data_IF_461681065245
#
_entry.id   IF_461681065245
#
_cell.length_a   1.000
_cell.length_b   1.000
_cell.length_c   1.000
_cell.angle_alpha   90.00
_cell.angle_beta   90.00
_cell.angle_gamma   90.00
#
_symmetry.space_group_name_H-M   'P 1'
#
loop_
_entity.id
_entity.type
_entity.pdbx_description
1 polymer ?
#
# COMPACT_ATOMS: atom_id res chain seq x y z
N UNK A 1 -19.47 -45.02 -47.61
CA UNK A 1 -19.76 -43.95 -47.42
C UNK A 1 -20.65 -43.24 -46.30
N UNK A 2 -19.62 -43.96 -45.27
CA UNK A 2 -19.10 -42.97 -44.42
C UNK A 2 -19.20 -41.83 -43.72
N UNK A 3 -20.07 -41.64 -42.04
CA UNK A 3 -19.99 -40.93 -41.20
C UNK A 3 -19.72 -39.04 -41.28
N UNK A 4 -20.38 -38.39 -40.85
CA UNK A 4 -20.35 -37.49 -40.00
C UNK A 4 -19.17 -36.91 -39.31
N UNK A 5 -18.51 -35.73 -39.91
CA UNK A 5 -17.25 -35.24 -39.29
C UNK A 5 -17.84 -34.36 -37.98
N UNK A 6 -17.50 -34.62 -37.04
CA UNK A 6 -17.77 -34.21 -35.74
C UNK A 6 -17.28 -32.87 -35.45
N UNK A 7 -17.56 -31.81 -34.69
CA UNK A 7 -17.20 -30.77 -33.96
C UNK A 7 -16.44 -31.02 -32.87
N UNK A 8 -14.91 -30.56 -32.46
CA UNK A 8 -14.94 -30.49 -31.18
C UNK A 8 -14.01 -30.59 -30.16
N UNK A 9 -13.03 -30.16 -30.36
CA UNK A 9 -11.61 -30.62 -28.89
C UNK A 9 -11.12 -29.00 -28.71
N UNK A 10 -11.83 -28.53 -28.13
CA UNK A 10 -11.36 -27.44 -27.39
C UNK A 10 -10.47 -28.63 -26.28
N UNK A 11 -8.95 -28.63 -26.36
CA UNK A 11 -8.06 -28.65 -25.23
C UNK A 11 -7.47 -27.53 -24.98
N UNK A 12 -8.38 -26.52 -24.45
CA UNK A 12 -7.50 -25.59 -23.24
C UNK A 12 -6.93 -26.17 -22.13
N UNK A 13 -6.10 -27.00 -22.05
CA UNK A 13 -5.17 -27.57 -20.89
C UNK A 13 -5.25 -26.74 -19.66
N UNK A 14 -5.84 -26.95 -19.12
CA UNK A 14 -6.41 -26.43 -17.38
C UNK A 14 -5.27 -26.01 -16.94
N UNK A 15 -4.65 -24.90 -17.42
CA UNK A 15 -3.78 -23.92 -16.53
C UNK A 15 -3.68 -24.42 -15.04
N UNK A 16 -2.10 -24.94 -14.84
CA UNK A 16 -2.06 -25.62 -14.12
C UNK A 16 -2.45 -24.44 -12.54
N UNK A 17 -3.38 -24.78 -11.34
CA UNK A 17 -3.37 -23.58 -10.75
C UNK A 17 -2.53 -23.46 -9.67
N UNK A 18 -1.65 -22.27 -10.09
CA UNK A 18 -0.41 -21.91 -9.47
C UNK A 18 -0.46 -21.82 -8.31
N UNK A 19 0.12 -22.50 -6.82
CA UNK A 19 -0.04 -22.60 -5.86
C UNK A 19 -0.34 -21.11 -4.52
N UNK A 20 -1.05 -21.17 -3.85
CA UNK A 20 -1.49 -19.62 -3.42
C UNK A 20 -0.24 -19.14 -3.09
N UNK A 21 -0.27 -17.78 -2.87
CA UNK A 21 1.17 -17.31 -2.23
C UNK A 21 0.79 -17.06 -0.56
N UNK A 22 1.94 -17.52 -0.23
CA UNK A 22 2.29 -17.62 1.27
C UNK A 22 2.24 -16.01 2.11
N UNK A 23 1.78 -15.75 2.51
CA UNK A 23 1.88 -14.26 3.56
C UNK A 23 3.13 -14.47 4.22
N UNK A 24 3.62 -12.94 4.05
CA UNK A 24 4.63 -12.64 4.46
C UNK A 24 4.85 -12.00 5.95
N UNK A 25 5.41 -11.68 6.97
CA UNK A 25 5.38 -11.26 8.37
C UNK A 25 5.49 -9.47 8.01
N UNK A 26 4.45 -8.99 8.76
CA UNK A 26 4.31 -7.04 8.23
C UNK A 26 4.95 -6.72 9.13
N UNK A 27 5.92 -7.07 10.24
CA UNK A 27 6.90 -6.97 11.10
C UNK A 27 7.95 -6.32 10.35
N UNK A 28 8.30 -6.93 9.59
CA UNK A 28 9.87 -7.08 8.47
C UNK A 28 9.69 -6.17 7.28
N UNK A 29 8.32 -5.34 7.29
CA UNK A 29 8.01 -4.82 6.07
C UNK A 29 8.65 -3.11 5.49
N UNK A 30 9.21 -3.19 4.91
CA UNK A 30 10.10 -1.89 4.31
C UNK A 30 9.22 -1.36 3.05
N UNK A 31 8.49 -2.21 2.66
CA UNK A 31 8.16 -1.78 0.88
C UNK A 31 6.92 -2.61 0.40
N UNK A 32 5.94 -1.92 0.60
CA UNK A 32 4.44 -2.58 0.07
C UNK A 32 3.48 -1.81 -0.74
N UNK A 33 2.60 -2.33 -1.56
CA UNK A 33 1.55 -1.97 -2.17
C UNK A 33 -0.03 -1.85 -1.30
N UNK A 34 -0.84 -1.42 -2.06
CA UNK A 34 -2.26 -1.77 -1.11
C UNK A 34 -3.07 -2.26 -2.42
N UNK A 35 -3.32 -3.43 -2.72
CA UNK A 35 -4.73 -4.13 -3.96
C UNK A 35 -4.58 -5.24 -3.80
N UNK A 36 -5.69 -5.71 -4.88
CA UNK A 36 -5.64 -6.97 -4.98
C UNK A 36 -5.13 -8.15 -5.86
N UNK A 37 -4.13 -7.10 -7.02
CA UNK A 37 -3.25 -8.16 -7.53
C UNK A 37 -2.50 -8.89 -6.91
N UNK A 38 -2.26 -10.27 -6.87
CA UNK A 38 -1.23 -11.40 -6.43
C UNK A 38 0.17 -11.49 -7.40
N UNK A 39 -0.46 -11.28 -8.50
CA UNK A 39 0.73 -11.68 -9.65
C UNK A 39 0.63 -10.87 -10.72
N UNK A 40 1.74 -9.86 -10.83
CA UNK A 40 1.21 -8.73 -11.81
C UNK A 40 1.38 -9.41 -13.95
N UNK A 41 1.14 -8.66 -14.19
CA UNK A 41 1.36 -9.00 -16.19
C UNK A 41 3.30 -9.28 -15.72
N UNK A 42 3.39 -10.01 -16.93
CA UNK A 42 4.88 -10.34 -17.03
C UNK A 42 5.43 -10.74 -17.96
N UNK A 43 6.52 -10.49 -18.75
CA UNK A 43 6.63 -11.06 -20.21
C UNK A 43 6.83 -12.71 -20.13
N UNK A 44 6.27 -13.29 -19.09
CA UNK A 44 6.18 -14.69 -19.26
C UNK A 44 4.76 -14.76 -18.46
N UNK A 45 4.12 -14.19 -18.19
CA UNK A 45 2.31 -13.75 -17.79
C UNK A 45 1.86 -13.16 -18.04
N UNK A 46 1.01 -13.87 -19.15
CA UNK A 46 -0.17 -12.46 -20.36
C UNK A 46 -1.05 -12.21 -19.09
N UNK A 47 -1.23 -12.45 -18.19
CA UNK A 47 -2.43 -12.02 -17.11
C UNK A 47 -2.63 -11.71 -15.99
N UNK A 48 -3.03 -10.81 -15.10
CA UNK A 48 -2.46 -10.60 -13.87
C UNK A 48 -3.69 -11.81 -13.05
N UNK A 49 -3.40 -11.97 -11.95
CA UNK A 49 -3.73 -13.29 -10.97
C UNK A 49 -4.27 -12.43 -9.68
N UNK A 50 -5.49 -12.52 -9.37
CA UNK A 50 -5.78 -11.65 -8.53
C UNK A 50 -6.23 -11.88 -7.08
N UNK A 51 -6.11 -11.54 -6.11
CA UNK A 51 -6.36 -12.41 -4.81
C UNK A 51 -7.08 -11.08 -3.52
N UNK A 52 -7.49 -11.52 -2.51
CA UNK A 52 -7.86 -11.21 -1.60
C UNK A 52 -7.41 -9.66 -1.10
N UNK A 53 -8.09 -8.58 -1.18
CA UNK A 53 -7.34 -7.16 -1.18
C UNK A 53 -6.75 -7.71 0.32
N UNK A 54 -5.11 -6.61 0.31
CA UNK A 54 -4.18 -6.74 0.68
C UNK A 54 -3.65 -5.68 0.61
N UNK A 55 -2.44 -5.42 2.15
CA UNK A 55 -1.15 -4.96 2.14
C UNK A 55 -0.33 -6.02 1.10
N UNK A 56 0.43 -5.42 0.60
CA UNK A 56 1.29 -6.42 -0.47
C UNK A 56 2.78 -6.25 -0.55
N UNK A 57 3.51 -7.24 -0.38
CA UNK A 57 4.70 -6.78 -0.49
C UNK A 57 5.41 -7.61 -1.79
N UNK A 58 6.43 -6.47 -2.67
CA UNK A 58 6.87 -7.15 -3.89
C UNK A 58 8.01 -8.43 -3.31
N UNK A 59 7.73 -9.40 -3.88
CA UNK A 59 9.24 -10.63 -3.94
C UNK A 59 9.10 -11.44 -5.21
N UNK A 60 9.76 -12.06 -5.32
CA UNK A 60 9.88 -13.39 -6.68
C UNK A 60 10.96 -12.49 -8.04
N UNK A 61 11.13 -12.76 -8.92
CA UNK A 61 12.25 -12.57 -9.59
C UNK A 61 11.13 -10.99 -10.80
N UNK A 62 11.93 -10.41 -11.25
CA UNK A 62 11.38 -9.46 -12.97
C UNK A 62 10.85 -9.85 -13.62
N UNK A 63 10.55 -11.40 -13.68
CA UNK A 63 10.31 -12.08 -15.02
C UNK A 63 9.04 -13.28 -14.24
N UNK A 64 8.70 -12.85 -12.95
CA UNK A 64 7.54 -13.70 -12.36
C UNK A 64 7.79 -12.96 -11.01
N UNK A 65 6.89 -11.77 -11.07
CA UNK A 65 7.23 -10.64 -10.03
C UNK A 65 6.00 -11.68 -9.04
N UNK A 66 5.68 -11.27 -7.98
CA UNK A 66 4.86 -12.13 -6.48
C UNK A 66 4.34 -10.51 -5.91
N UNK A 67 3.39 -10.61 -5.24
CA UNK A 67 3.16 -9.41 -4.23
C UNK A 67 2.08 -10.17 -3.35
N UNK A 68 3.27 -10.70 -2.84
CA UNK A 68 2.59 -11.41 -1.43
C UNK A 68 1.95 -10.57 -0.78
N UNK A 69 0.85 -11.09 0.37
CA UNK A 69 0.51 -10.25 1.40
C UNK A 69 0.83 -10.55 2.97
N UNK A 70 0.80 -9.29 3.28
CA UNK A 70 1.38 -9.43 4.77
C UNK A 70 0.49 -9.09 5.55
N UNK A 71 -0.70 -8.21 5.11
CA UNK A 71 -2.08 -7.87 5.98
C UNK A 71 -3.07 -7.88 5.00
N UNK A 72 -4.23 -8.30 5.85
CA UNK A 72 -5.29 -8.20 4.44
C UNK A 72 -6.58 -7.55 4.90
N UNK A 73 -7.08 -6.53 3.63
CA UNK A 73 -8.70 -5.79 4.02
C UNK A 73 -9.63 -6.97 4.30
N UNK A 74 -10.43 -6.41 5.18
CA UNK A 74 -11.87 -6.80 5.45
C UNK A 74 -12.79 -6.90 6.60
N UNK A 75 -14.24 -7.34 6.15
CA UNK A 75 -14.93 -7.21 7.50
C UNK A 75 -14.83 -8.17 8.35
N UNK A 76 -14.72 -7.74 9.97
CA UNK A 76 -14.12 -8.39 11.02
C UNK A 76 -15.82 -9.02 11.11
N UNK A 77 -15.19 -10.62 12.04
CA UNK A 77 -16.10 -11.15 12.60
C UNK A 77 -16.03 -10.55 14.15
N UNK A 78 -15.22 -9.57 14.53
CA UNK A 78 -15.44 -9.21 15.75
C UNK A 78 -16.74 -7.93 15.89
N UNK A 79 -17.63 -8.32 16.40
CA UNK A 79 -18.55 -7.23 16.65
C UNK A 79 -18.33 -5.57 17.53
N UNK A 80 -18.57 -5.03 16.40
CA UNK A 80 -18.61 -3.20 17.29
C UNK A 80 -17.48 -2.69 16.57
N UNK A 81 -16.59 -3.21 15.80
CA UNK A 81 -15.45 -2.14 15.63
C UNK A 81 -15.68 -0.64 15.30
N UNK A 82 -15.32 0.10 15.44
CA UNK A 82 -15.35 1.49 15.18
C UNK A 82 -14.93 1.74 13.36
N UNK A 83 -14.28 1.16 13.08
CA UNK A 83 -14.17 1.34 11.74
C UNK A 83 -14.57 0.47 10.51
N UNK A 84 -14.46 1.07 9.07
CA UNK A 84 -14.82 0.63 7.79
C UNK A 84 -14.18 -0.72 7.63
N UNK A 85 -14.91 -1.67 7.00
CA UNK A 85 -13.94 -2.83 6.45
C UNK A 85 -12.51 -2.38 5.55
N UNK A 86 -12.77 -1.17 4.60
CA UNK A 86 -12.05 -0.77 3.74
C UNK A 86 -10.36 -0.01 4.77
N UNK A 87 -10.48 0.14 6.09
CA UNK A 87 -9.79 0.81 6.91
C UNK A 87 -9.24 -0.45 8.23
N UNK A 88 -9.42 -1.69 8.23
CA UNK A 88 -8.95 -2.65 8.96
C UNK A 88 -8.75 -3.87 8.05
N UNK A 89 -7.26 -3.84 9.08
CA UNK A 89 -6.54 -5.09 8.21
C UNK A 89 -6.43 -6.19 9.46
N UNK A 90 -6.18 -7.47 8.75
CA UNK A 90 -5.92 -8.51 9.10
C UNK A 90 -4.62 -9.19 9.12
N UNK A 91 -4.04 -9.92 10.03
CA UNK A 91 -3.36 -10.87 10.09
C UNK A 91 -3.32 -12.53 8.76
N UNK A 92 -3.92 -12.62 9.03
CA UNK A 92 -5.15 -13.88 8.02
C UNK A 92 -6.00 -13.78 7.45
N UNK A 93 -6.30 -14.72 6.16
CA UNK A 93 -6.96 -14.19 4.99
C UNK A 93 -8.50 -14.85 5.23
N UNK A 94 -9.05 -14.92 6.48
CA UNK A 94 -10.50 -15.57 7.01
C UNK A 94 -10.78 -14.33 7.92
N UNK A 95 -9.79 -13.32 8.26
CA UNK A 95 -10.21 -12.36 9.45
C UNK A 95 -10.50 -12.39 10.28
N UNK A 96 -9.58 -13.60 10.94
CA UNK A 96 -9.81 -13.64 12.13
C UNK A 96 -9.03 -13.13 13.65
N UNK A 97 -7.69 -12.93 12.65
CA UNK A 97 -6.97 -12.17 14.05
C UNK A 97 -6.41 -10.69 12.94
N UNK A 98 -7.22 -9.84 14.17
CA UNK A 98 -7.23 -8.25 13.65
C UNK A 98 -5.71 -8.23 13.89
N UNK A 99 -5.13 -7.31 12.70
CA UNK A 99 -3.73 -6.22 12.75
C UNK A 99 -3.92 -5.29 13.81
N UNK A 100 -4.75 -5.07 13.15
CA UNK A 100 -4.98 -2.94 13.45
C UNK A 100 -6.15 -2.45 12.72
N UNK A 101 -6.71 -1.28 13.42
CA UNK A 101 -7.90 -0.77 12.40
C UNK A 101 -7.99 0.77 12.36
N UNK A 102 -8.23 1.69 11.74
CA UNK A 102 -8.62 2.73 11.66
C UNK A 102 -9.99 3.69 11.57
N UNK A 103 -9.96 4.24 13.13
CA UNK A 103 -11.18 5.18 13.47
C UNK A 103 -12.07 5.87 11.70
N UNK A 104 -12.89 6.16 11.66
CA UNK A 104 -13.29 7.29 11.35
C UNK A 104 -12.92 8.98 11.27
N UNK A 105 -12.79 9.11 10.83
CA UNK A 105 -11.83 10.85 10.59
C UNK A 105 -12.73 11.82 11.31
N UNK A 106 -12.14 12.22 12.53
CA UNK A 106 -12.81 13.55 13.20
C UNK A 106 -11.97 14.85 13.16
N UNK A 107 -12.82 15.86 12.97
CA UNK A 107 -12.51 16.80 12.60
C UNK A 107 -11.84 17.52 14.08
N UNK A 108 -10.77 18.13 13.88
CA UNK A 108 -10.29 18.95 15.12
C UNK A 108 -9.11 19.84 15.03
N UNK A 109 -9.74 20.94 15.44
CA UNK A 109 -8.97 22.36 15.07
C UNK A 109 -9.03 22.64 12.98
N UNK A 110 -9.85 21.90 12.52
CA UNK A 110 -10.10 22.17 11.13
C UNK A 110 -8.67 20.83 10.61
N UNK A 111 -8.01 20.16 11.14
CA UNK A 111 -7.52 18.61 10.44
C UNK A 111 -8.15 17.68 10.68
N UNK A 112 -8.92 16.97 9.59
CA UNK A 112 -8.98 15.65 9.54
C UNK A 112 -8.21 14.37 10.68
N UNK A 113 -8.35 13.82 11.78
CA UNK A 113 -7.83 12.64 12.58
C UNK A 113 -8.07 11.57 12.49
N UNK A 114 -7.21 10.94 12.19
CA UNK A 114 -7.59 9.18 11.98
C UNK A 114 -7.11 8.60 12.92
N UNK A 115 -7.08 8.32 14.05
CA UNK A 115 -6.59 7.75 15.16
C UNK A 115 -6.62 5.93 14.38
N UNK A 116 -5.71 5.66 14.19
CA UNK A 116 -4.87 3.96 14.25
C UNK A 116 -4.70 3.48 15.36
N UNK A 117 -5.64 2.29 15.67
CA UNK A 117 -5.21 0.95 17.16
C UNK A 117 -5.34 0.13 16.69
N UNK A 118 -4.34 -0.98 17.47
CA UNK A 118 -4.08 -2.29 17.47
C UNK A 118 -5.41 -2.97 17.74
N UNK A 119 -4.79 -4.38 17.92
CA UNK A 119 -5.85 -5.78 18.44
C UNK A 119 -6.42 -5.33 19.46
N UNK A 120 -5.92 -4.83 20.36
CA UNK A 120 -6.43 -4.80 21.74
C UNK A 120 -7.16 -3.21 21.80
N UNK A 121 -7.11 -2.54 21.22
CA UNK A 121 -7.83 -1.41 20.72
C UNK A 121 -6.79 -0.31 21.34
N UNK A 122 -5.38 -0.32 21.32
CA UNK A 122 -4.38 0.45 22.11
C UNK A 122 -4.17 1.67 20.68
N UNK A 123 -3.68 3.16 21.03
CA UNK A 123 -3.81 3.91 20.26
C UNK A 123 -2.16 3.43 19.95
N UNK A 124 -1.90 3.34 18.53
CA UNK A 124 -0.80 3.09 17.93
C UNK A 124 0.00 4.67 17.56
N UNK A 125 -1.24 5.47 16.66
CA UNK A 125 -0.77 6.76 16.65
C UNK A 125 -2.25 7.30 16.01
N UNK A 126 -1.47 8.53 15.06
CA UNK A 126 -2.52 9.36 14.95
C UNK A 126 -2.32 9.71 13.42
N UNK A 127 -2.94 9.88 12.44
CA UNK A 127 -2.58 10.61 10.72
C UNK A 127 -3.36 11.67 10.85
N UNK A 128 -3.08 12.56 10.57
CA UNK A 128 -3.83 13.87 10.25
C UNK A 128 -3.37 14.56 9.03
N UNK A 129 -4.23 14.78 8.61
CA UNK A 129 -4.70 15.50 7.05
C UNK A 129 -4.98 17.02 7.10
N UNK A 130 -4.47 18.09 7.33
CA UNK A 130 -3.68 19.32 7.53
C UNK A 130 -4.49 19.80 6.46
N UNK A 131 -5.53 21.07 6.28
CA UNK A 131 -5.85 21.65 5.18
C UNK A 131 -5.26 22.35 4.67
N UNK A 132 -5.33 22.71 3.35
CA UNK A 132 -4.33 23.41 2.52
C UNK A 132 -4.34 25.05 3.33
N UNK A 133 -3.07 25.80 3.44
CA UNK A 133 -3.13 27.36 3.39
C UNK A 133 -2.65 27.60 2.17
N UNK A 134 -3.56 28.51 1.16
CA UNK A 134 -3.39 28.85 0.34
C UNK A 134 -1.87 29.51 -0.23
N UNK A 135 -0.74 29.54 -1.38
CA UNK A 135 -1.57 28.84 -2.25
C UNK A 135 -0.88 26.98 -2.01
N UNK A 136 -0.54 26.73 -1.37
CA UNK A 136 -0.14 25.46 -1.13
C UNK A 136 -1.06 24.56 -0.67
N UNK A 137 -1.11 22.64 -1.57
CA UNK A 137 -1.90 22.22 -1.00
C UNK A 137 -1.72 21.24 0.43
N UNK A 138 -2.83 20.50 0.24
CA UNK A 138 -2.95 19.70 1.81
C UNK A 138 -1.97 19.22 2.21
N UNK A 139 -1.59 18.83 3.56
CA UNK A 139 -0.48 18.02 4.20
C UNK A 139 -0.79 17.16 4.51
N UNK A 140 -0.13 15.68 5.18
CA UNK A 140 0.11 15.29 6.06
C UNK A 140 0.55 15.45 7.88
N UNK A 141 0.38 14.44 8.07
CA UNK A 141 0.88 14.17 9.30
C UNK A 141 1.14 12.79 10.55
N UNK A 142 2.21 12.45 10.27
CA UNK A 142 1.83 11.25 11.33
C UNK A 142 2.90 11.44 12.75
N UNK A 143 1.64 11.25 14.32
CA UNK A 143 2.08 10.92 15.51
C UNK A 143 2.26 9.80 15.66
N UNK A 144 3.18 9.27 16.41
CA UNK A 144 3.30 7.91 16.88
C UNK A 144 3.81 8.21 18.00
N UNK A 145 3.41 7.64 19.21
CA UNK A 145 3.77 7.53 20.66
C UNK A 145 4.76 7.71 20.76
N UNK A 146 6.11 8.78 21.77
CA UNK A 146 7.35 8.42 22.16
C UNK A 146 8.58 8.45 21.04
N UNK A 147 7.82 9.02 19.09
CA UNK A 147 8.56 9.40 18.62
C UNK A 147 8.41 10.52 18.18
N UNK A 148 9.68 11.36 17.30
CA UNK A 148 8.67 12.65 16.23
C UNK A 148 8.01 12.97 15.69
N UNK A 149 6.98 13.77 15.46
CA UNK A 149 6.30 14.34 14.44
C UNK A 149 7.15 13.60 13.24
N UNK A 150 6.05 13.21 11.97
CA UNK A 150 6.10 12.83 11.32
C UNK A 150 5.24 13.80 9.90
N UNK A 151 5.83 14.52 9.29
CA UNK A 151 5.24 15.21 7.88
C UNK A 151 5.61 14.92 7.07
N UNK A 152 4.19 14.56 6.42
CA UNK A 152 4.14 14.34 4.73
C UNK A 152 4.60 15.71 3.90
N UNK A 153 5.70 15.70 2.79
CA UNK A 153 5.77 17.13 2.01
C UNK A 153 5.43 16.70 0.86
N UNK A 154 5.51 17.49 -0.46
CA UNK A 154 5.31 17.30 -1.84
C UNK A 154 7.00 17.11 -1.98
N UNK A 155 7.44 16.17 -2.72
CA UNK A 155 8.84 15.88 -3.02
C UNK A 155 9.44 17.59 -3.30
N UNK A 156 9.14 18.16 -3.98
CA UNK A 156 9.25 19.39 -4.77
C UNK A 156 8.93 20.45 -3.79
N UNK A 157 8.95 20.57 -2.94
CA UNK A 157 8.85 21.39 -1.86
C UNK A 157 10.28 22.13 -0.86
N UNK A 158 10.85 21.21 -0.74
CA UNK A 158 12.15 20.84 -0.10
C UNK A 158 13.48 21.41 -0.64
N UNK A 159 13.49 22.71 -1.29
CA UNK A 159 14.77 23.49 -1.87
C UNK A 159 15.58 24.02 -0.61
N UNK A 160 16.18 23.18 -0.35
CA UNK A 160 17.69 24.33 -0.05
C UNK A 160 18.65 23.90 -0.89
N UNK A 161 19.38 24.75 -1.26
CA UNK A 161 20.22 24.43 -2.56
C UNK A 161 21.72 23.86 -1.95
N UNK A 162 21.53 23.24 -0.72
CA UNK A 162 22.76 22.39 -0.93
C UNK A 162 22.80 20.89 -0.95
N UNK A 163 21.57 20.61 -0.93
CA UNK A 163 21.32 18.72 -0.92
C UNK A 163 20.78 18.13 -2.11
N UNK A 164 21.67 18.49 -3.00
CA UNK A 164 20.93 18.09 -4.74
C UNK A 164 21.88 17.08 -4.98
N UNK A 165 22.72 16.29 -4.46
CA UNK A 165 23.37 15.25 -4.16
C UNK A 165 22.88 13.86 -4.22
N UNK A 166 22.03 14.02 -2.53
CA UNK A 166 21.32 12.78 -2.23
C UNK A 166 19.91 12.47 -3.94
N UNK A 167 19.66 13.62 -3.94
CA UNK A 167 18.24 13.61 -4.64
C UNK A 167 18.45 12.38 -6.27
N UNK A 168 19.35 11.86 -6.59
CA UNK A 168 19.50 11.01 -7.98
C UNK A 168 19.47 9.73 -7.49
N UNK A 169 19.96 9.23 -6.37
CA UNK A 169 19.72 8.04 -5.76
C UNK A 169 18.48 7.45 -5.75
N UNK A 170 17.39 8.32 -4.68
CA UNK A 170 16.26 8.05 -4.74
C UNK A 170 15.68 7.54 -6.16
N UNK A 171 15.39 8.28 -7.00
CA UNK A 171 15.14 7.83 -8.27
C UNK A 171 15.05 6.78 -9.01
N UNK A 172 16.29 6.47 -8.77
CA UNK A 172 16.79 4.97 -9.11
C UNK A 172 16.46 3.79 -8.13
N UNK A 173 16.05 4.38 -7.19
CA UNK A 173 15.51 2.95 -6.80
C UNK A 173 13.76 2.68 -7.32
N UNK A 174 13.37 4.12 -7.00
CA UNK A 174 11.95 3.59 -7.68
C UNK A 174 11.74 3.33 -9.53
N UNK A 175 12.94 3.51 -10.50
CA UNK A 175 13.00 2.86 -11.67
C UNK A 175 12.88 1.43 -12.19
N UNK A 176 13.80 0.74 -10.98
CA UNK A 176 14.33 -0.61 -11.07
C UNK A 176 12.86 -1.42 -10.87
N UNK A 177 11.65 -0.78 -9.93
CA UNK A 177 10.88 -1.57 -9.87
C UNK A 177 9.14 -1.24 -9.93
N UNK A 178 9.29 0.24 -10.53
CA UNK A 178 7.72 0.59 -11.11
C UNK A 178 7.58 -0.31 -12.20
N UNK A 179 8.25 -0.95 -13.02
CA UNK A 179 7.60 -1.87 -13.81
C UNK A 179 7.25 -3.54 -13.30
N UNK A 180 7.33 -3.44 -11.74
CA UNK A 180 6.30 -4.57 -11.50
C UNK A 180 5.05 -3.91 -10.42
N UNK A 181 5.24 -2.59 -10.11
CA UNK A 181 3.50 -1.75 -9.76
C UNK A 181 2.99 -1.36 -11.12
N UNK A 182 3.20 -0.58 -11.81
CA UNK A 182 2.73 0.10 -13.06
C UNK A 182 2.14 -0.60 -14.28
N UNK A 183 1.95 -2.08 -13.78
CA UNK A 183 1.94 -3.41 -15.40
C UNK A 183 0.07 -3.52 -14.65
N UNK A 184 -0.64 -2.40 -14.48
CA UNK A 184 -2.36 -3.18 -14.40
C UNK A 184 -3.41 -2.15 -14.50
N UNK A 185 -3.28 -1.23 -15.73
CA UNK A 185 -4.36 0.16 -15.72
C UNK A 185 -4.82 -0.04 -17.07
N UNK A 186 -6.06 -0.99 -17.75
CA UNK A 186 -6.44 -0.29 -19.17
C UNK A 186 -7.55 0.69 -18.67
N UNK A 187 -7.99 1.64 -19.52
CA UNK A 187 -9.19 2.39 -19.75
C UNK A 187 -9.49 3.45 -17.85
N UNK A 188 -9.26 4.69 -18.05
CA UNK A 188 -9.75 5.88 -17.91
C UNK A 188 -8.02 6.61 -17.10
N UNK A 189 -8.12 8.03 -17.20
CA UNK A 189 -6.98 8.59 -16.35
C UNK A 189 -7.46 8.86 -15.17
N UNK A 190 -6.94 7.62 -14.52
CA UNK A 190 -6.61 8.01 -12.87
C UNK A 190 -5.35 8.93 -12.91
N UNK A 191 -5.96 9.92 -12.16
CA UNK A 191 -5.05 11.13 -11.84
C UNK A 191 -3.81 10.45 -11.04
N UNK A 192 -2.35 10.64 -11.53
CA UNK A 192 -1.62 10.32 -11.34
C UNK A 192 -0.83 10.65 -9.29
N UNK A 193 -1.18 9.34 -8.83
CA UNK A 193 -1.18 9.27 -7.40
C UNK A 193 0.27 10.28 -6.91
N UNK A 194 0.29 11.05 -6.47
CA UNK A 194 0.98 12.17 -5.56
C UNK A 194 2.12 11.13 -5.10
N UNK A 195 3.58 11.86 -5.04
CA UNK A 195 4.61 11.38 -4.17
C UNK A 195 4.78 12.11 -3.27
N UNK A 196 5.17 11.54 -1.65
CA UNK A 196 5.11 12.29 -1.02
C UNK A 196 6.76 12.13 0.12
N UNK A 197 7.19 12.82 0.54
CA UNK A 197 8.56 12.51 1.38
C UNK A 197 8.29 12.77 2.67
N UNK A 198 7.95 11.67 3.53
CA UNK A 198 7.95 11.97 4.70
C UNK A 198 9.11 12.28 5.38
N UNK A 199 9.34 13.56 6.64
CA UNK A 199 10.54 13.47 7.22
C UNK A 199 9.95 13.54 9.10
N UNK A 200 10.85 12.79 9.28
CA UNK A 200 10.98 13.48 10.84
C UNK A 200 12.48 14.41 11.36
N UNK A 201 12.05 15.56 11.39
CA UNK A 201 13.03 16.59 11.24
C UNK A 201 13.53 16.59 10.01
N UNK A 202 15.30 16.47 9.91
CA UNK A 202 15.90 16.18 8.45
C UNK A 202 16.01 15.05 8.30
N UNK A 203 15.67 14.09 8.77
CA UNK A 203 15.34 12.40 8.05
C UNK A 203 14.04 12.50 7.65
N UNK A 204 14.37 11.38 6.45
CA UNK A 204 13.43 10.71 5.97
C UNK A 204 13.04 9.28 6.47
N UNK A 205 11.89 8.93 6.64
CA UNK A 205 11.58 8.17 7.68
C UNK A 205 10.41 7.22 6.49
N UNK A 206 9.98 7.74 5.39
CA UNK A 206 8.98 7.06 4.76
C UNK A 206 8.85 7.72 3.32
N UNK A 207 8.55 7.25 1.91
CA UNK A 207 8.31 7.41 1.07
C UNK A 207 7.07 7.09 0.23
N UNK A 208 5.84 7.55 -0.27
CA UNK A 208 4.64 6.92 -0.85
C UNK A 208 3.98 7.79 -2.04
N UNK A 209 3.99 6.67 -2.78
CA UNK A 209 2.74 7.40 -4.19
C UNK A 209 1.55 6.65 -4.02
N UNK A 210 0.92 7.94 -2.79
CA UNK A 210 -0.72 7.00 -2.86
C UNK A 210 -0.73 5.98 -1.76
N UNK A 211 -1.23 4.85 -2.59
CA UNK A 211 -1.71 3.69 -2.11
C UNK A 211 -0.64 2.53 -3.55
N UNK A 212 -0.20 3.43 -4.15
CA UNK A 212 0.66 2.59 -5.53
C UNK A 212 1.97 1.48 -4.92
N UNK A 213 2.37 2.57 -3.84
CA UNK A 213 3.67 2.23 -3.61
C UNK A 213 4.37 3.07 -2.20
N UNK A 214 4.64 2.50 -1.20
CA UNK A 214 5.23 2.99 0.29
C UNK A 214 6.51 2.29 -0.03
N UNK A 215 7.29 2.60 0.88
CA UNK A 215 8.66 2.31 1.18
C UNK A 215 9.11 3.11 2.77
N UNK A 216 9.38 2.13 3.53
CA UNK A 216 9.44 2.80 5.16
C UNK A 216 11.45 2.99 4.84
N UNK A 217 11.93 3.96 5.76
CA UNK A 217 13.34 3.94 5.73
C UNK A 217 13.37 3.83 7.47
N UNK A 218 12.71 4.35 8.04
CA UNK A 218 12.74 4.25 9.11
C UNK A 218 12.56 2.98 10.36
N UNK A 219 13.46 2.41 10.78
CA UNK A 219 13.06 1.35 11.66
C UNK A 219 12.28 1.25 12.86
N UNK A 220 12.44 2.64 13.49
CA UNK A 220 11.45 3.03 14.39
C UNK A 220 10.19 3.03 13.88
N UNK A 221 9.12 3.60 13.25
CA UNK A 221 8.12 3.61 12.25
C UNK A 221 7.44 2.49 12.47
N UNK A 222 6.55 2.39 13.44
CA UNK A 222 5.03 1.07 13.45
C UNK A 222 4.96 1.24 11.53
N UNK A 223 4.93 -0.19 11.17
CA UNK A 223 4.43 -0.25 9.99
C UNK A 223 2.77 -0.22 9.75
N UNK A 224 2.16 -0.49 11.06
CA UNK A 224 0.55 -0.26 10.71
C UNK A 224 0.16 1.44 10.90
N UNK A 225 0.73 2.23 11.07
CA UNK A 225 0.65 3.30 10.65
C UNK A 225 1.13 3.80 9.14
N UNK A 226 2.08 3.10 8.65
CA UNK A 226 2.14 3.57 7.28
C UNK A 226 0.95 2.57 6.15
N UNK A 227 0.84 1.33 6.70
CA UNK A 227 -0.20 0.98 6.35
C UNK A 227 -1.62 1.66 6.33
N UNK A 228 -2.05 2.24 7.59
CA UNK A 228 -3.01 2.98 7.43
C UNK A 228 -2.91 3.91 6.59
N UNK A 229 -2.19 4.92 6.51
CA UNK A 229 -1.62 5.61 5.37
C UNK A 229 -2.34 5.74 4.41
N UNK A 230 -1.79 4.11 3.55
CA UNK A 230 -1.95 4.06 2.40
C UNK A 230 -3.34 3.26 1.99
N UNK A 231 -4.30 2.84 2.97
CA UNK A 231 -5.53 2.80 3.14
C UNK A 231 -6.32 3.94 3.27
N UNK A 232 -6.24 5.23 3.87
CA UNK A 232 -7.07 6.54 4.00
C UNK A 232 -6.45 6.98 2.77
N UNK A 233 -5.77 6.62 2.23
CA UNK A 233 -5.16 7.49 1.03
C UNK A 233 -4.84 9.12 0.47
N UNK A 234 -3.98 9.56 -0.25
CA UNK A 234 -3.95 10.77 -0.88
C UNK A 234 -4.93 11.35 -1.58
N UNK A 235 -6.53 11.07 -1.20
CA UNK A 235 -7.32 11.06 -1.89
C UNK A 235 -8.27 12.61 -1.99
#
# INVERSE_FOLDING_TARGET
MEAEVAFGRNNKAKAAEEAPVEPVSWETVFRFAVGSVERPKSPKRLRSVWGKPAVRVPTGSKDYPVLAPCAFLGSSSVPNLPSRPELTLFEDVDARRLLCYVEEAREVDGEQHHAVRDAQGQLIGTLRRVPPKRPFKHTWRIDQPGQPEIVGRNEWASGSTGEVAARVAIRATFEAVDGLFSTGNDDGAKKKARSLEWRAGDNVVMTSEGSVQVKIEANWLDRRLAFAFALVGDK
#
